data_IF_698897858071
#
_entry.id   IF_698897858071
#
_cell.length_a   1.000
_cell.length_b   1.000
_cell.length_c   1.000
_cell.angle_alpha   90.00
_cell.angle_beta   90.00
_cell.angle_gamma   90.00
#
_symmetry.space_group_name_H-M   'P 1'
#
loop_
_entity.id
_entity.type
_entity.pdbx_description
1 polymer ?
#
# COMPACT_ATOMS: atom_id res chain seq x y z
N UNK A 1 -3.72 -55.24 14.49
CA UNK A 1 -2.23 -54.31 14.72
C UNK A 1 -1.94 -54.04 13.33
N UNK A 2 -1.58 -54.41 12.40
CA UNK A 2 -1.16 -54.08 10.77
C UNK A 2 -2.10 -52.93 10.38
N UNK A 3 -3.49 -53.39 10.46
CA UNK A 3 -4.33 -51.76 10.63
C UNK A 3 -4.12 -50.36 11.15
N UNK A 4 -3.75 -50.98 12.31
CA UNK A 4 -4.09 -49.34 13.04
C UNK A 4 -2.33 -48.66 12.79
N UNK A 5 -1.34 -49.18 12.56
CA UNK A 5 -0.15 -49.25 11.93
C UNK A 5 -0.40 -48.34 10.63
N UNK A 6 -1.08 -49.20 9.64
CA UNK A 6 -1.22 -48.30 8.39
C UNK A 6 -1.99 -46.90 9.06
N UNK A 7 -2.98 -47.04 9.10
CA UNK A 7 -3.77 -45.86 9.37
C UNK A 7 -2.50 -44.46 10.75
N UNK A 8 -2.07 -44.87 11.40
CA UNK A 8 -1.16 -43.55 11.99
C UNK A 8 0.22 -43.42 10.93
N UNK A 9 0.20 -44.15 10.01
CA UNK A 9 1.35 -43.91 8.90
C UNK A 9 1.02 -43.19 7.75
N UNK A 10 -0.50 -43.23 7.26
CA UNK A 10 -1.26 -42.52 6.40
C UNK A 10 -1.44 -41.08 7.57
N UNK A 11 -2.30 -40.77 8.65
CA UNK A 11 -2.39 -39.80 9.34
C UNK A 11 -1.10 -38.67 9.80
N UNK A 12 0.13 -39.40 9.75
CA UNK A 12 1.67 -38.97 9.75
C UNK A 12 1.72 -38.46 8.86
N UNK A 13 1.77 -38.87 7.72
CA UNK A 13 2.05 -38.78 5.93
C UNK A 13 1.44 -36.83 5.82
N UNK A 14 -0.21 -37.21 5.98
CA UNK A 14 -0.83 -36.39 5.97
C UNK A 14 -0.78 -34.93 6.25
N UNK A 15 0.15 -35.19 7.60
CA UNK A 15 0.39 -33.94 8.62
C UNK A 15 1.98 -33.64 7.73
N UNK A 16 2.55 -34.12 7.44
CA UNK A 16 3.48 -33.84 6.82
C UNK A 16 3.68 -32.79 5.64
N UNK A 17 2.35 -33.49 4.82
CA UNK A 17 2.23 -32.59 3.35
C UNK A 17 1.76 -31.74 3.57
N UNK A 18 0.37 -31.46 4.74
CA UNK A 18 0.07 -30.53 5.14
C UNK A 18 0.91 -28.79 6.10
N UNK A 19 2.02 -29.46 6.40
CA UNK A 19 3.10 -28.62 6.12
C UNK A 19 3.60 -28.15 5.56
N UNK A 20 4.34 -29.55 4.91
CA UNK A 20 4.94 -28.65 3.49
C UNK A 20 4.32 -28.08 2.58
N UNK A 21 2.95 -27.97 2.78
CA UNK A 21 2.12 -26.80 1.71
C UNK A 21 2.11 -25.56 2.29
N UNK A 22 2.80 -25.08 3.51
CA UNK A 22 3.04 -24.32 4.06
C UNK A 22 3.99 -23.48 3.61
N UNK A 23 4.84 -24.25 2.92
CA UNK A 23 6.77 -23.67 2.67
C UNK A 23 6.58 -23.71 0.97
N UNK A 24 5.81 -22.55 0.42
CA UNK A 24 6.56 -22.16 -0.98
C UNK A 24 6.37 -20.54 -1.23
N UNK A 25 7.89 -20.18 -1.16
CA UNK A 25 8.81 -18.69 -1.70
C UNK A 25 8.43 -17.48 -1.02
N UNK A 26 9.66 -17.71 0.05
CA UNK A 26 9.96 -16.31 0.26
C UNK A 26 10.52 -16.29 -0.88
N UNK A 27 10.02 -15.44 -2.19
CA UNK A 27 10.67 -14.77 -3.48
C UNK A 27 11.33 -13.21 -2.84
N UNK A 28 12.23 -13.68 -2.65
CA UNK A 28 13.29 -12.34 -2.41
C UNK A 28 13.38 -11.56 -3.69
N UNK A 29 12.15 -10.66 -4.01
CA UNK A 29 11.71 -9.65 -4.57
C UNK A 29 12.44 -8.11 -4.26
N UNK A 30 13.36 -7.94 -4.76
CA UNK A 30 13.72 -6.42 -4.35
C UNK A 30 12.60 -5.66 -4.38
N UNK A 31 11.74 -5.12 -3.65
CA UNK A 31 10.99 -3.97 -3.91
C UNK A 31 12.14 -3.21 -2.83
N UNK A 32 12.32 -2.29 -3.74
CA UNK A 32 12.69 -1.29 -3.76
C UNK A 32 11.75 -0.26 -3.47
N UNK A 33 11.12 0.33 -2.78
CA UNK A 33 10.10 1.53 -2.46
C UNK A 33 10.72 2.75 -3.27
N UNK A 34 9.55 3.24 -3.76
CA UNK A 34 9.93 4.67 -3.78
C UNK A 34 10.49 5.32 -3.10
N UNK A 35 11.87 6.03 -3.08
CA UNK A 35 11.75 7.17 -2.25
C UNK A 35 10.98 8.25 -1.93
N UNK A 36 9.87 8.30 -0.69
CA UNK A 36 9.21 9.34 -0.33
C UNK A 36 10.05 10.91 -0.37
N UNK A 37 10.87 11.11 -0.92
CA UNK A 37 11.50 12.65 -1.29
C UNK A 37 10.22 13.76 -2.12
N UNK A 38 9.23 13.48 -1.50
CA UNK A 38 8.58 14.08 -1.43
C UNK A 38 7.85 15.18 -0.03
N UNK A 39 9.10 16.24 0.28
CA UNK A 39 8.99 16.46 1.59
C UNK A 39 8.87 16.14 2.95
N UNK A 40 10.10 15.29 3.42
CA UNK A 40 10.22 15.34 5.14
C UNK A 40 9.54 13.68 5.84
N UNK A 41 9.59 13.35 4.65
CA UNK A 41 8.93 11.82 5.34
C UNK A 41 9.95 10.71 5.11
N UNK A 42 10.87 9.83 5.74
CA UNK A 42 11.79 9.24 5.60
C UNK A 42 11.76 7.74 6.64
N UNK A 43 11.89 6.81 6.10
CA UNK A 43 11.72 5.24 6.52
C UNK A 43 12.82 5.56 8.03
N UNK A 44 12.11 4.59 9.36
CA UNK A 44 12.91 4.77 10.07
C UNK A 44 13.14 6.29 10.88
N UNK A 45 11.95 6.90 10.76
CA UNK A 45 12.06 8.55 11.62
C UNK A 45 12.05 8.45 12.86
N UNK A 46 11.40 7.57 13.57
CA UNK A 46 11.31 7.14 14.84
C UNK A 46 12.51 6.83 15.30
N UNK A 47 13.59 6.50 15.05
CA UNK A 47 14.52 5.42 15.47
C UNK A 47 15.40 6.05 16.01
N UNK A 48 15.51 7.12 16.24
CA UNK A 48 16.05 7.90 17.83
C UNK A 48 15.40 8.39 19.00
N UNK A 49 14.69 8.67 18.57
CA UNK A 49 12.78 8.88 19.62
C UNK A 49 12.55 7.79 20.29
N UNK A 50 12.06 6.74 19.65
CA UNK A 50 11.30 5.78 20.05
C UNK A 50 11.64 4.58 18.86
N UNK A 51 12.49 3.80 18.68
CA UNK A 51 12.99 3.09 17.97
C UNK A 51 12.67 1.63 17.95
N UNK A 52 11.35 1.37 18.77
CA UNK A 52 10.02 0.56 18.86
C UNK A 52 9.08 0.84 18.37
N UNK A 53 8.77 2.47 17.71
CA UNK A 53 7.38 2.45 17.91
C UNK A 53 6.69 1.40 16.29
N UNK A 54 7.18 1.45 15.23
CA UNK A 54 6.97 0.53 14.32
C UNK A 54 6.68 -1.14 14.58
N UNK A 55 7.72 -1.60 16.05
CA UNK A 55 7.17 -2.60 16.17
C UNK A 55 6.12 -3.02 17.28
N UNK A 56 6.08 -1.36 17.92
CA UNK A 56 4.61 -2.02 18.69
C UNK A 56 3.71 -1.53 18.03
N UNK A 57 3.87 -0.67 17.35
CA UNK A 57 2.22 -0.36 16.44
C UNK A 57 1.68 -1.93 15.41
N UNK A 58 3.03 -2.47 14.74
CA UNK A 58 2.53 -3.97 14.31
C UNK A 58 2.18 -4.94 14.95
N UNK A 59 2.52 -5.12 16.45
CA UNK A 59 2.47 -5.92 17.87
C UNK A 59 0.80 -5.70 17.57
N UNK A 60 0.32 -4.56 18.03
CA UNK A 60 -1.09 -4.41 18.28
C UNK A 60 -2.04 -4.18 16.74
N UNK A 61 -1.73 -3.85 15.87
CA UNK A 61 -2.63 -4.55 14.65
C UNK A 61 -2.31 -5.76 14.15
N UNK A 62 -1.49 -6.45 14.42
CA UNK A 62 -1.58 -7.96 14.13
C UNK A 62 -2.08 -8.71 15.26
N UNK A 63 -2.05 -8.38 16.90
CA UNK A 63 -3.14 -8.92 18.06
C UNK A 63 -4.49 -8.60 17.25
N UNK A 64 -4.90 -7.31 16.83
CA UNK A 64 -6.27 -6.57 16.44
C UNK A 64 -6.65 -7.72 15.18
N UNK A 65 -5.81 -8.13 14.14
CA UNK A 65 -6.20 -8.57 12.81
C UNK A 65 -6.35 -9.91 13.05
N UNK A 66 -5.94 -10.64 14.17
CA UNK A 66 -5.91 -12.02 14.60
C UNK A 66 -7.44 -12.45 14.94
N UNK A 67 -7.81 -11.10 16.03
CA UNK A 67 -9.08 -11.04 16.51
C UNK A 67 -10.25 -11.03 15.72
N UNK A 68 -10.33 -9.83 14.71
CA UNK A 68 -10.93 -9.59 13.71
C UNK A 68 -10.36 -9.15 12.85
N UNK A 69 -10.08 -9.82 11.46
CA UNK A 69 -9.84 -9.79 9.91
C UNK A 69 -10.45 -8.51 8.83
N UNK A 70 -11.18 -8.17 9.64
CA UNK A 70 -11.78 -6.91 9.36
C UNK A 70 -10.92 -5.73 9.56
N UNK A 71 -10.36 -6.01 10.91
CA UNK A 71 -9.55 -4.48 11.33
C UNK A 71 -8.66 -4.08 10.22
N UNK A 72 -8.22 -5.23 9.64
CA UNK A 72 -6.77 -4.78 8.74
C UNK A 72 -7.70 -4.45 7.46
N UNK A 73 -8.53 -4.50 7.03
CA UNK A 73 -9.00 -3.90 5.86
C UNK A 73 -9.69 -2.21 6.46
N UNK A 74 -10.25 -2.24 7.14
CA UNK A 74 -10.82 -0.82 7.97
C UNK A 74 -9.92 0.08 8.32
N UNK A 75 -8.72 -0.25 8.42
CA UNK A 75 -6.91 0.70 8.59
C UNK A 75 -7.08 1.17 7.26
N UNK A 76 -6.90 0.26 6.49
CA UNK A 76 -6.28 0.91 5.15
C UNK A 76 -7.60 1.57 4.49
N UNK A 77 -8.83 1.64 4.73
CA UNK A 77 -10.02 2.11 4.31
C UNK A 77 -9.91 3.36 4.91
N UNK A 78 -9.51 3.73 5.90
CA UNK A 78 -9.36 4.87 6.99
C UNK A 78 -8.12 5.91 6.31
N UNK A 79 -6.84 5.12 6.14
CA UNK A 79 -5.76 5.87 5.79
C UNK A 79 -6.20 6.33 4.41
N UNK A 80 -6.91 5.53 3.30
CA UNK A 80 -7.50 5.96 2.04
C UNK A 80 -7.87 7.31 1.96
N UNK A 81 -9.36 6.86 2.99
CA UNK A 81 -10.23 8.44 3.16
C UNK A 81 -9.49 9.57 4.13
N UNK A 82 -8.44 9.44 4.84
CA UNK A 82 -7.78 10.79 5.38
C UNK A 82 -6.81 11.28 4.10
N UNK A 83 -5.92 9.88 3.30
CA UNK A 83 -5.99 11.34 2.33
C UNK A 83 -6.38 11.73 1.10
N UNK A 84 -7.32 10.97 0.55
CA UNK A 84 -8.33 11.71 -0.16
C UNK A 84 -8.87 12.56 0.23
N UNK A 85 -9.14 12.97 1.39
CA UNK A 85 -9.88 14.37 1.70
C UNK A 85 -8.78 15.29 2.03
N UNK A 86 -7.18 15.11 2.69
CA UNK A 86 -6.05 15.83 2.46
C UNK A 86 -5.45 16.63 0.92
N UNK A 87 -5.46 15.54 0.24
CA UNK A 87 -5.48 16.09 -1.27
C UNK A 87 -6.50 17.27 -2.08
N UNK A 88 -7.99 16.99 -1.25
CA UNK A 88 -8.85 18.44 -1.71
C UNK A 88 -8.48 19.53 -1.07
N UNK A 89 -7.46 19.44 0.31
CA UNK A 89 -6.89 20.53 1.40
C UNK A 89 -5.80 21.02 0.17
N UNK A 90 -4.93 20.46 -0.21
CA UNK A 90 -3.93 21.11 -1.17
C UNK A 90 -4.78 21.47 -2.32
N UNK A 91 -5.38 21.06 -3.13
CA UNK A 91 -6.04 21.78 -4.22
C UNK A 91 -7.14 22.93 -4.20
N UNK A 92 -7.48 23.14 -1.98
CA UNK A 92 -8.45 23.87 -2.09
C UNK A 92 -7.21 25.05 -1.83
N UNK A 93 -6.03 24.95 -1.18
CA UNK A 93 -4.94 25.81 -1.32
C UNK A 93 -4.51 26.53 -2.16
N UNK A 94 -4.07 25.77 -3.14
CA UNK A 94 -4.10 26.00 -4.30
C UNK A 94 -5.24 26.98 -5.34
N UNK A 95 -6.47 26.25 -5.01
CA UNK A 95 -7.39 27.49 -5.35
C UNK A 95 -7.42 28.49 -4.62
N UNK A 96 -6.99 29.17 -3.87
CA UNK A 96 -7.24 30.00 -2.84
C UNK A 96 -6.23 31.41 -2.54
N UNK A 97 -5.06 30.59 -3.71
CA UNK A 97 -4.18 31.38 -4.08
C UNK A 97 -4.16 31.68 -5.46
N UNK A 98 -4.51 30.66 -6.34
CA UNK A 98 -4.81 31.49 -7.97
C UNK A 98 -5.77 32.40 -8.51
N UNK A 99 -5.55 33.33 -8.48
CA UNK A 99 -7.16 34.46 -9.23
C UNK A 99 -6.80 34.12 -10.32
N UNK A 100 -7.13 32.85 -10.99
CA UNK A 100 -7.27 32.54 -12.22
C UNK A 100 -8.72 31.72 -12.34
N UNK A 101 -9.34 32.73 -13.18
CA UNK A 101 -10.63 32.53 -13.56
C UNK A 101 -10.86 31.10 -14.04
N UNK A 102 -11.06 29.96 -13.46
CA UNK A 102 -11.17 28.67 -14.06
C UNK A 102 -12.82 28.21 -14.17
N UNK A 103 -12.91 28.17 -15.75
CA UNK A 103 -14.02 28.14 -16.17
C UNK A 103 -13.95 27.07 -16.49
N UNK A 104 -15.28 26.49 -15.81
CA UNK A 104 -15.81 24.90 -16.57
C UNK A 104 -15.04 24.08 -17.93
N UNK A 105 -15.32 25.35 -18.82
CA UNK A 105 -14.31 24.77 -20.43
C UNK A 105 -13.64 24.64 -20.13
N UNK A 106 -12.58 25.21 -19.62
CA UNK A 106 -10.74 25.25 -19.73
C UNK A 106 -10.38 23.55 -18.82
N UNK A 107 -11.39 23.14 -18.13
CA UNK A 107 -10.75 21.79 -17.33
C UNK A 107 -10.94 20.33 -18.80
N UNK A 108 -12.24 20.55 -19.67
CA UNK A 108 -12.45 19.68 -20.55
C UNK A 108 -11.23 19.27 -21.74
N UNK A 109 -10.88 20.60 -21.84
CA UNK A 109 -9.66 20.79 -23.04
C UNK A 109 -8.23 20.41 -22.48
N UNK A 110 -7.88 20.71 -20.86
CA UNK A 110 -6.37 20.40 -20.54
C UNK A 110 -6.90 19.13 -20.34
N UNK A 111 -7.54 18.08 -19.68
CA UNK A 111 -7.73 16.75 -19.28
C UNK A 111 -7.63 15.97 -20.24
N UNK A 112 -9.16 16.17 -21.25
CA UNK A 112 -9.46 15.36 -22.64
C UNK A 112 -8.29 15.35 -23.45
N UNK A 113 -8.03 16.12 -24.06
CA UNK A 113 -7.47 16.26 -25.39
C UNK A 113 -5.75 16.86 -24.70
N UNK A 114 -5.18 16.43 -24.66
CA UNK A 114 -3.44 16.27 -23.99
C UNK A 114 -3.16 16.99 -25.98
N UNK A 115 -3.18 18.31 -25.78
CA UNK A 115 -2.89 18.39 -27.44
C UNK A 115 -1.89 17.69 -28.16
N UNK A 116 -2.32 17.70 -29.30
CA UNK A 116 -0.76 16.94 -30.30
C UNK A 116 -0.56 18.55 -30.78
N UNK A 117 -0.14 18.92 -30.10
CA UNK A 117 1.06 20.14 -30.65
C UNK A 117 2.34 20.48 -30.20
N UNK A 118 2.68 19.30 -29.92
CA UNK A 118 4.60 18.99 -29.68
C UNK A 118 4.77 17.83 -30.41
N UNK A 119 4.46 17.49 -31.42
CA UNK A 119 4.87 16.99 -32.52
C UNK A 119 5.53 18.10 -33.58
N UNK A 120 6.64 17.95 -34.00
CA UNK A 120 7.29 18.86 -35.23
C UNK A 120 7.36 20.60 -35.38
N UNK A 121 8.20 20.58 -34.23
CA UNK A 121 8.90 21.55 -35.08
C UNK A 121 10.43 21.20 -35.16
N UNK A 122 10.70 20.48 -36.06
CA UNK A 122 11.60 20.36 -36.64
C UNK A 122 11.78 20.30 -38.56
N UNK A 123 12.40 20.93 -39.04
CA UNK A 123 12.75 20.36 -40.44
C UNK A 123 12.03 22.04 -41.22
N UNK A 124 12.85 22.84 -41.84
CA UNK A 124 13.25 23.97 -42.85
C UNK A 124 12.18 25.04 -43.31
#
# INVERSE_FOLDING_TARGET
MARLAALLVSLATLMAAVTAARVERAGAGFYTPPSPSTCGLKVGYYHDKCPHAEAIVKGVVAAAVHRDPGVGAGLIRMLFHDCFVERANLIHYILLLDQTDWTPSTLEQNVLTPSLNNRGATEH
#
